data_IF_031070150579
#
_entry.id   IF_031070150579
#
_cell.length_a   1.000
_cell.length_b   1.000
_cell.length_c   1.000
_cell.angle_alpha   90.00
_cell.angle_beta   90.00
_cell.angle_gamma   90.00
#
_symmetry.space_group_name_H-M   'P 1'
#
loop_
_entity.id
_entity.type
_entity.pdbx_description
1 polymer ?
#
# COMPACT_ATOMS: atom_id res chain seq x y z
N UNK A 1 16.71 -45.73 7.54
CA UNK A 1 15.53 -45.54 8.02
C UNK A 1 16.53 -45.46 9.77
N UNK A 2 16.20 -43.79 9.65
CA UNK A 2 16.88 -42.76 10.93
C UNK A 2 15.77 -42.34 11.84
N UNK A 3 15.61 -42.61 13.05
CA UNK A 3 15.40 -41.86 14.18
C UNK A 3 14.61 -40.75 14.36
N UNK A 4 13.72 -40.77 15.72
CA UNK A 4 13.43 -39.43 16.10
C UNK A 4 12.85 -38.79 16.21
N UNK A 5 11.47 -38.44 15.82
CA UNK A 5 10.39 -37.14 16.38
C UNK A 5 10.24 -37.59 17.86
N UNK A 6 10.78 -36.39 18.76
CA UNK A 6 10.81 -35.63 19.63
C UNK A 6 9.22 -34.50 20.45
N UNK A 7 8.75 -35.16 21.30
CA UNK A 7 7.67 -34.22 22.16
C UNK A 7 7.62 -33.07 21.91
N UNK A 8 6.70 -32.05 21.47
CA UNK A 8 5.81 -31.01 22.37
C UNK A 8 4.29 -31.65 22.70
N UNK A 9 4.40 -31.56 23.79
CA UNK A 9 2.66 -31.70 24.75
C UNK A 9 2.63 -30.24 25.12
N UNK A 10 1.88 -29.79 24.22
CA UNK A 10 1.04 -27.97 24.52
C UNK A 10 0.20 -28.41 25.80
N UNK A 11 0.62 -28.51 27.18
CA UNK A 11 0.09 -28.06 28.39
C UNK A 11 0.02 -26.49 28.99
N UNK A 12 -0.96 -26.03 29.47
CA UNK A 12 -1.27 -24.67 30.38
C UNK A 12 -2.44 -23.59 29.52
N UNK A 13 -3.60 -23.59 29.78
CA UNK A 13 -4.36 -23.51 31.00
C UNK A 13 -4.57 -21.63 31.12
N UNK A 14 -4.98 -20.63 30.31
CA UNK A 14 -5.27 -19.91 30.63
C UNK A 14 -6.77 -19.83 31.47
N UNK A 15 -6.53 -20.01 33.11
CA UNK A 15 -7.42 -19.03 33.98
C UNK A 15 -7.11 -17.79 34.35
N UNK A 16 -7.90 -17.21 34.95
CA UNK A 16 -8.20 -15.62 35.56
C UNK A 16 -9.29 -14.96 34.54
N UNK A 17 -9.98 -14.09 34.61
CA UNK A 17 -11.02 -14.06 35.78
C UNK A 17 -11.38 -12.52 36.27
N UNK A 18 -12.77 -13.04 35.43
CA UNK A 18 -13.62 -11.33 35.76
C UNK A 18 -14.39 -11.43 36.85
N UNK A 19 -14.13 -10.59 37.93
CA UNK A 19 -14.76 -9.86 39.12
C UNK A 19 -16.13 -9.41 38.61
N UNK A 20 -17.28 -9.23 39.59
CA UNK A 20 -18.43 -9.60 39.65
C UNK A 20 -18.81 -7.39 40.08
N UNK A 21 -19.81 -6.95 40.01
CA UNK A 21 -20.53 -6.41 39.86
C UNK A 21 -20.43 -4.64 40.48
N UNK A 22 -21.45 -3.97 39.90
CA UNK A 22 -21.38 -2.89 40.63
C UNK A 22 -21.86 -1.33 39.71
N UNK A 23 -23.08 -0.69 39.70
CA UNK A 23 -23.76 -0.36 40.72
C UNK A 23 -25.26 0.47 39.28
N UNK A 24 -26.21 0.76 39.89
CA UNK A 24 -26.96 1.32 39.55
C UNK A 24 -26.66 2.63 39.94
N UNK A 25 -27.24 3.71 39.02
CA UNK A 25 -27.17 4.87 39.62
C UNK A 25 -28.05 6.07 38.40
N UNK A 26 -29.41 6.04 38.51
CA UNK A 26 -30.32 6.98 38.03
C UNK A 26 -29.87 7.96 38.80
N UNK A 27 -29.88 9.38 37.56
CA UNK A 27 -30.05 10.57 37.67
C UNK A 27 -30.16 11.37 37.00
N UNK A 28 -31.75 12.10 37.08
CA UNK A 28 -32.27 12.63 35.62
C UNK A 28 -31.10 14.39 36.28
N UNK A 29 -30.70 14.77 35.17
CA UNK A 29 -31.04 16.22 35.11
C UNK A 29 -30.48 16.56 33.49
N UNK A 30 -32.25 17.43 33.74
CA UNK A 30 -32.65 18.13 32.52
C UNK A 30 -31.93 19.53 33.37
N UNK A 31 -31.00 20.13 32.22
CA UNK A 31 -30.72 21.50 32.29
C UNK A 31 -30.52 21.88 30.85
N UNK A 32 -30.77 23.13 30.55
CA UNK A 32 -29.84 24.52 29.68
C UNK A 32 -29.42 24.17 28.40
N UNK A 33 -29.91 24.58 27.38
CA UNK A 33 -29.40 24.85 25.93
C UNK A 33 -28.77 26.09 26.48
N UNK A 34 -27.02 25.82 25.53
CA UNK A 34 -25.89 26.36 25.33
C UNK A 34 -25.79 26.35 24.17
N UNK A 35 -26.21 28.04 23.67
CA UNK A 35 -26.12 28.78 22.47
C UNK A 35 -24.50 27.99 21.36
N UNK A 36 -24.74 27.46 20.65
CA UNK A 36 -23.56 26.66 19.43
C UNK A 36 -22.84 28.05 18.87
N UNK A 37 -21.76 28.22 19.66
CA UNK A 37 -20.77 29.18 18.45
C UNK A 37 -20.61 28.72 17.22
N UNK A 38 -21.17 29.50 15.99
CA UNK A 38 -20.74 28.94 15.17
C UNK A 38 -19.13 28.81 15.11
N UNK A 39 -18.44 27.64 15.00
CA UNK A 39 -17.27 27.23 14.88
C UNK A 39 -16.70 27.43 13.35
N UNK A 40 -16.23 27.59 12.72
CA UNK A 40 -15.77 27.74 11.04
C UNK A 40 -16.19 26.54 10.50
N UNK A 41 -17.18 26.28 9.31
CA UNK A 41 -17.40 25.17 8.53
C UNK A 41 -16.12 25.03 8.30
N UNK A 42 -15.11 23.99 9.06
CA UNK A 42 -14.24 23.11 8.63
C UNK A 42 -14.83 22.39 7.10
N UNK A 43 -14.82 22.89 6.17
CA UNK A 43 -14.81 22.09 4.73
C UNK A 43 -13.73 21.15 4.96
N UNK A 44 -13.45 20.30 5.67
CA UNK A 44 -12.85 18.97 5.52
C UNK A 44 -13.91 18.15 4.21
N UNK A 45 -13.53 18.60 3.42
CA UNK A 45 -13.77 17.52 2.57
C UNK A 45 -12.57 16.42 2.57
N UNK A 46 -13.31 15.49 3.57
CA UNK A 46 -12.56 13.84 3.90
C UNK A 46 -12.32 13.48 1.92
N UNK A 47 -11.04 13.86 1.58
CA UNK A 47 -10.46 13.18 0.40
C UNK A 47 -9.99 12.21 1.20
N UNK A 48 -11.15 11.10 1.04
CA UNK A 48 -10.92 9.78 0.67
C UNK A 48 -9.98 8.58 0.24
N UNK A 49 -8.59 9.01 0.46
CA UNK A 49 -7.58 8.15 -0.27
C UNK A 49 -7.96 6.68 0.28
N UNK A 50 -8.57 6.33 -0.75
CA UNK A 50 -9.07 4.85 -0.30
C UNK A 50 -7.66 4.22 -1.11
N UNK A 51 -6.95 4.01 -0.63
CA UNK A 51 -5.79 3.89 -1.55
C UNK A 51 -5.23 3.30 -2.15
N UNK A 52 -6.18 2.36 -2.40
CA UNK A 52 -5.29 0.39 -3.11
C UNK A 52 -4.26 0.72 -4.33
N UNK A 53 -4.54 2.32 -5.16
CA UNK A 53 -3.46 2.78 -6.29
C UNK A 53 -2.66 3.58 -5.87
N UNK A 54 -2.53 3.92 -4.15
CA UNK A 54 -1.68 4.61 -3.96
C UNK A 54 -0.39 4.62 -3.24
N UNK A 55 0.43 4.85 -3.46
CA UNK A 55 2.13 4.25 -3.31
C UNK A 55 2.44 5.41 -2.59
N UNK A 56 3.69 5.05 -1.46
CA UNK A 56 4.40 6.09 -0.91
C UNK A 56 5.49 5.90 -1.03
N UNK A 57 6.53 7.06 -1.32
CA UNK A 57 7.95 7.19 -1.54
C UNK A 57 8.30 7.86 -0.62
N UNK A 58 9.37 7.32 0.99
CA UNK A 58 10.31 7.92 1.27
C UNK A 58 10.80 8.92 1.64
N UNK A 59 11.87 8.73 -0.06
CA UNK A 59 12.57 9.90 -0.71
C UNK A 59 12.38 10.20 -1.82
N UNK A 60 13.56 10.71 -2.51
CA UNK A 60 13.29 10.97 -4.26
C UNK A 60 13.49 9.56 -4.85
N UNK A 61 13.05 9.05 -6.02
CA UNK A 61 13.64 8.16 -6.47
C UNK A 61 13.72 8.22 -8.14
N UNK A 62 15.14 8.12 -8.87
CA UNK A 62 14.96 8.45 -9.87
C UNK A 62 14.20 6.98 -10.87
N UNK A 63 13.44 7.58 -12.01
CA UNK A 63 12.82 6.48 -12.86
C UNK A 63 13.36 6.96 -14.29
N UNK A 64 13.24 6.00 -15.59
CA UNK A 64 13.08 6.16 -16.44
C UNK A 64 11.72 6.81 -17.35
N UNK A 65 11.43 7.27 -17.86
CA UNK A 65 10.48 8.12 -18.79
C UNK A 65 10.86 7.04 -20.16
N UNK A 66 9.19 6.72 -20.80
CA UNK A 66 9.28 6.05 -22.18
C UNK A 66 10.06 6.70 -23.07
N UNK A 67 10.74 7.73 -23.22
CA UNK A 67 11.91 8.14 -24.27
C UNK A 67 13.09 8.26 -23.59
N UNK A 68 13.16 6.98 -22.50
CA UNK A 68 15.01 6.67 -22.30
C UNK A 68 15.21 7.32 -21.61
N UNK A 69 14.78 8.67 -20.78
CA UNK A 69 15.38 9.99 -19.92
C UNK A 69 15.00 9.52 -18.64
N UNK A 70 16.08 10.40 -17.68
CA UNK A 70 16.12 9.91 -16.20
C UNK A 70 15.14 11.49 -15.78
N UNK A 71 13.99 10.52 -14.80
CA UNK A 71 13.08 11.66 -14.03
C UNK A 71 13.63 11.39 -12.64
N UNK A 72 13.12 12.62 -12.10
CA UNK A 72 13.40 12.35 -10.20
C UNK A 72 11.81 12.59 -9.80
N UNK A 73 11.23 11.45 -8.90
CA UNK A 73 10.33 11.53 -8.46
C UNK A 73 10.27 12.26 -7.03
N UNK A 74 10.30 12.90 -6.78
CA UNK A 74 10.20 13.29 -4.87
C UNK A 74 9.57 12.49 -3.82
N UNK A 75 9.76 12.71 -2.71
CA UNK A 75 9.08 11.82 -1.87
C UNK A 75 7.81 12.19 -1.88
N UNK A 76 6.69 11.42 -1.23
CA UNK A 76 5.64 11.99 -1.33
C UNK A 76 4.27 10.50 -1.81
N UNK A 77 3.16 10.90 -1.57
CA UNK A 77 2.26 9.69 -1.52
C UNK A 77 1.51 10.06 -2.96
N UNK A 78 1.88 9.16 -4.00
CA UNK A 78 1.07 9.43 -5.41
C UNK A 78 -0.06 8.10 -5.61
N UNK A 79 -0.98 8.77 -6.40
CA UNK A 79 -1.76 8.14 -6.40
C UNK A 79 -1.42 7.40 -8.40
N UNK A 80 -1.28 5.93 -8.32
CA UNK A 80 -0.81 5.04 -9.32
C UNK A 80 -1.87 4.43 -10.78
N UNK A 81 -1.51 5.14 -11.96
CA UNK A 81 -2.40 4.90 -13.38
C UNK A 81 -1.79 4.24 -14.00
N UNK A 82 -2.12 3.08 -15.08
CA UNK A 82 -1.95 2.32 -16.22
C UNK A 82 -2.28 3.73 -17.14
N UNK A 83 -1.56 4.19 -18.56
CA UNK A 83 -1.45 5.20 -18.98
C UNK A 83 -1.53 4.39 -20.56
N UNK A 84 -1.21 2.63 -20.37
CA UNK A 84 -1.12 2.14 -21.71
C UNK A 84 -0.44 0.68 -21.49
N UNK A 85 -0.07 -0.08 -22.05
CA UNK A 85 0.66 -1.36 -22.16
C UNK A 85 2.32 -0.95 -21.46
N UNK A 86 2.86 -0.34 -21.14
CA UNK A 86 4.45 -0.44 -21.13
C UNK A 86 4.86 1.71 -19.73
N UNK A 87 3.65 2.14 -19.89
CA UNK A 87 3.99 3.06 -18.79
C UNK A 87 2.77 3.00 -17.57
N UNK A 88 3.36 3.87 -16.33
CA UNK A 88 2.90 4.42 -15.05
C UNK A 88 2.57 6.25 -15.40
N UNK A 89 1.55 6.21 -14.71
CA UNK A 89 1.20 7.63 -14.18
C UNK A 89 1.45 7.50 -13.02
N UNK A 90 2.42 8.91 -11.98
CA UNK A 90 2.47 9.21 -10.97
C UNK A 90 1.75 10.24 -10.71
N UNK A 91 0.51 10.75 -9.81
CA UNK A 91 0.02 12.15 -9.70
C UNK A 91 0.03 12.22 -7.89
N UNK A 92 0.87 13.34 -7.79
CA UNK A 92 0.92 13.75 -6.17
C UNK A 92 -0.41 14.88 -6.22
N UNK A 93 -1.17 14.95 -5.06
CA UNK A 93 -2.19 15.58 -4.97
C UNK A 93 -2.27 16.89 -5.34
N UNK A 94 -3.04 17.41 -7.07
CA UNK A 94 -3.40 18.45 -6.84
C UNK A 94 -1.92 19.20 -8.06
N UNK A 95 -1.06 18.26 -8.37
CA UNK A 95 0.17 18.48 -8.95
C UNK A 95 0.00 17.63 -10.28
N UNK A 96 0.93 18.36 -11.41
CA UNK A 96 0.74 17.85 -12.71
C UNK A 96 1.65 16.44 -12.72
N UNK A 97 0.78 15.57 -13.01
CA UNK A 97 1.45 14.08 -13.55
C UNK A 97 2.88 13.82 -14.39
N UNK A 98 2.86 12.92 -13.17
CA UNK A 98 4.48 12.48 -14.07
C UNK A 98 4.16 11.03 -14.91
N UNK A 99 4.69 10.89 -15.99
CA UNK A 99 4.98 9.17 -16.70
C UNK A 99 6.61 8.79 -16.34
N UNK A 100 6.57 7.32 -16.00
CA UNK A 100 7.23 6.66 -16.06
C UNK A 100 7.39 5.71 -17.28
N UNK A 101 8.30 4.99 -17.38
CA UNK A 101 8.18 3.48 -18.09
C UNK A 101 8.11 2.74 -17.46
N UNK A 102 7.10 1.25 -17.89
CA UNK A 102 7.18 0.81 -16.98
C UNK A 102 7.37 -0.76 -17.97
N UNK A 103 7.23 -2.28 -17.44
CA UNK A 103 7.62 -3.32 -18.46
C UNK A 103 6.22 -3.74 -18.03
N UNK A 104 5.81 -4.78 -18.65
CA UNK A 104 5.03 -5.57 -18.70
C UNK A 104 5.18 -6.74 -17.35
N UNK A 105 5.41 -7.16 -16.56
CA UNK A 105 5.57 -8.03 -15.36
C UNK A 105 5.27 -9.30 -16.03
N UNK A 106 6.17 -10.50 -16.44
CA UNK A 106 6.14 -12.15 -16.75
C UNK A 106 5.15 -12.62 -16.07
N UNK A 107 4.56 -12.17 -14.85
CA UNK A 107 3.72 -12.76 -13.77
C UNK A 107 2.41 -12.33 -14.10
N UNK A 108 1.55 -13.08 -13.84
CA UNK A 108 0.06 -12.85 -13.28
C UNK A 108 -0.03 -12.73 -11.64
N UNK A 109 -0.78 -11.81 -11.36
CA UNK A 109 -0.85 -11.82 -9.87
C UNK A 109 -2.72 -11.64 -9.76
N UNK A 110 -2.74 -12.75 -8.83
CA UNK A 110 -4.19 -13.59 -8.74
C UNK A 110 -4.07 -13.26 -7.40
N UNK A 111 -4.40 -12.11 -6.70
CA UNK A 111 -5.47 -11.55 -5.59
C UNK A 111 -6.69 -11.59 -5.82
N UNK A 112 -7.67 -11.60 -4.79
CA UNK A 112 -8.99 -11.36 -4.71
C UNK A 112 -9.26 -10.19 -4.56
N UNK A 113 -8.59 -9.31 -5.77
CA UNK A 113 -8.95 -7.49 -5.70
C UNK A 113 -10.13 -7.51 -6.49
N UNK A 114 -11.01 -7.02 -5.75
CA UNK A 114 -12.17 -6.58 -6.87
C UNK A 114 -11.77 -4.40 -7.27
N UNK A 115 -10.30 -4.16 -7.14
CA UNK A 115 -10.15 -2.94 -7.89
C UNK A 115 -8.81 -3.01 -7.96
N UNK A 116 -8.01 -2.19 -9.04
CA UNK A 116 -6.25 -1.70 -8.61
C UNK A 116 -5.67 -2.16 -7.66
N UNK A 117 -4.85 -2.36 -8.02
CA UNK A 117 -3.72 -2.46 -6.79
C UNK A 117 -2.34 -1.62 -7.29
N UNK A 118 -1.74 -0.82 -6.87
CA UNK A 118 -0.50 -0.52 -6.54
C UNK A 118 0.30 -0.58 -5.25
N UNK A 119 1.55 -0.98 -5.26
CA UNK A 119 2.27 -1.56 -4.28
C UNK A 119 4.07 -0.69 -4.77
N UNK A 120 4.49 -0.43 -3.85
CA UNK A 120 5.98 0.24 -4.07
C UNK A 120 6.81 -1.17 -2.87
N UNK A 121 7.58 -2.08 -3.57
CA UNK A 121 8.45 -2.67 -2.90
C UNK A 121 9.71 -2.79 -2.96
N UNK A 122 11.29 -2.46 -2.19
CA UNK A 122 12.57 -2.57 -2.01
C UNK A 122 12.45 -3.54 -3.46
N UNK A 123 13.96 -3.43 -4.16
CA UNK A 123 14.62 -3.96 -5.34
C UNK A 123 15.15 -5.16 -4.50
N UNK A 124 15.76 -6.02 -4.85
CA UNK A 124 16.84 -6.85 -4.42
C UNK A 124 18.33 -6.45 -3.99
N UNK A 125 18.33 -5.03 -4.70
CA UNK A 125 19.62 -3.94 -3.97
C UNK A 125 19.18 -3.18 -3.03
N UNK A 126 19.74 -2.74 -2.41
CA UNK A 126 19.45 -1.53 -1.24
C UNK A 126 18.96 0.16 -1.76
N UNK A 127 19.33 0.06 -3.43
CA UNK A 127 19.16 1.36 -4.15
C UNK A 127 17.67 0.80 -4.92
N UNK A 128 17.07 0.25 -5.17
CA UNK A 128 16.29 -0.23 -5.98
C UNK A 128 14.77 -0.04 -5.42
N UNK A 129 13.76 0.50 -5.83
CA UNK A 129 12.84 0.36 -6.16
C UNK A 129 11.76 -0.01 -6.42
N UNK A 130 10.88 -0.64 -6.61
CA UNK A 130 9.62 -1.08 -7.41
C UNK A 130 8.64 -0.78 -7.60
N UNK A 131 7.73 -0.07 -8.38
CA UNK A 131 6.21 0.04 -8.63
C UNK A 131 5.80 -0.90 -9.09
N UNK A 132 4.83 -1.61 -9.01
CA UNK A 132 4.21 -2.97 -9.30
C UNK A 132 2.80 -2.65 -8.91
N UNK A 133 1.98 -2.15 -10.27
CA UNK A 133 0.57 -1.98 -10.64
C UNK A 133 0.13 -2.93 -11.26
N UNK A 134 -1.18 -3.55 -10.47
CA UNK A 134 -1.74 -4.81 -10.67
C UNK A 134 -3.48 -3.86 -10.98
N UNK A 135 -4.10 -4.78 -12.25
CA UNK A 135 -5.45 -4.58 -12.77
C UNK A 135 -5.85 -5.32 -11.86
N UNK A 136 -7.50 -5.32 -12.37
CA UNK A 136 -8.48 -6.34 -12.00
C UNK A 136 -8.70 -7.63 -13.39
N UNK A 137 -8.06 -8.67 -12.84
CA UNK A 137 -7.73 -9.57 -13.76
C UNK A 137 -6.03 -10.12 -13.28
N UNK A 138 -5.49 -9.38 -12.96
CA UNK A 138 -4.24 -9.95 -12.06
C UNK A 138 -3.00 -9.27 -13.39
N UNK A 139 -3.54 -9.02 -14.71
CA UNK A 139 -2.38 -8.19 -15.34
C UNK A 139 -1.52 -7.28 -14.71
N UNK A 140 0.19 -7.06 -15.06
CA UNK A 140 0.69 -6.42 -14.25
C UNK A 140 1.67 -5.55 -14.84
N UNK A 141 1.68 -4.13 -14.62
CA UNK A 141 3.08 -3.32 -14.99
C UNK A 141 3.78 -2.69 -13.64
N UNK A 142 5.30 -3.22 -14.41
CA UNK A 142 6.05 -2.83 -13.16
C UNK A 142 7.15 -1.82 -13.56
N UNK A 143 7.31 -0.65 -13.04
CA UNK A 143 8.86 -0.05 -13.20
C UNK A 143 9.94 -0.02 -12.03
N UNK A 144 10.73 -0.10 -12.37
CA UNK A 144 12.24 -0.01 -11.51
C UNK A 144 12.74 1.83 -11.57
N UNK A 145 12.89 1.94 -10.31
CA UNK A 145 13.77 2.93 -9.70
C UNK A 145 15.06 2.71 -9.04
N UNK A 146 15.92 3.92 -9.25
CA UNK A 146 16.92 3.93 -8.20
C UNK A 146 16.99 5.15 -7.12
N UNK A 147 17.69 4.95 -6.27
CA UNK A 147 17.69 5.82 -4.75
C UNK A 147 18.69 6.93 -5.57
N UNK A 148 19.92 6.18 -6.03
CA UNK A 148 21.00 7.11 -6.31
C UNK A 148 21.12 7.30 -8.18
N UNK A 149 20.17 7.12 -8.45
CA UNK A 149 20.11 7.33 -10.10
C UNK A 149 21.30 6.53 -10.57
N UNK A 150 21.80 5.62 -10.13
CA UNK A 150 22.79 4.42 -10.62
C UNK A 150 21.68 2.99 -11.08
N UNK A 151 21.16 3.04 -12.23
CA UNK A 151 20.50 1.79 -13.39
C UNK A 151 21.64 0.98 -13.75
N UNK A 152 21.26 -0.46 -13.15
CA UNK A 152 22.15 -1.43 -13.20
C UNK A 152 21.67 -1.60 -14.99
N UNK A 153 23.34 -1.93 -15.58
CA UNK A 153 23.21 -2.23 -17.34
C UNK A 153 22.96 -3.88 -17.15
N UNK A 154 22.24 -4.10 -16.31
CA UNK A 154 21.37 -5.67 -16.38
C UNK A 154 20.30 -6.17 -16.78
N UNK A 155 19.88 -7.46 -17.19
CA UNK A 155 18.49 -7.58 -17.42
C UNK A 155 17.71 -7.05 -16.84
N UNK A 156 16.49 -6.29 -16.74
CA UNK A 156 14.95 -5.47 -15.98
C UNK A 156 15.04 -6.92 -15.16
N UNK A 157 15.18 -6.45 -14.04
CA UNK A 157 14.69 -7.56 -12.77
C UNK A 157 13.84 -7.17 -12.25
N UNK A 158 12.33 -7.90 -12.41
CA UNK A 158 11.44 -7.74 -11.97
C UNK A 158 11.13 -8.51 -10.74
N UNK A 159 10.11 -8.11 -9.89
CA UNK A 159 9.77 -8.48 -8.44
C UNK A 159 9.04 -9.89 -8.83
N UNK A 160 9.92 -10.96 -7.78
CA UNK A 160 9.36 -12.10 -7.99
C UNK A 160 8.07 -12.45 -7.26
N UNK A 161 7.49 -13.40 -7.37
CA UNK A 161 5.96 -13.30 -7.07
C UNK A 161 5.76 -13.65 -6.02
N UNK A 162 6.66 -13.89 -5.15
CA UNK A 162 6.37 -14.70 -4.14
C UNK A 162 6.37 -13.44 -3.03
N UNK A 163 7.30 -13.05 -3.20
CA UNK A 163 7.55 -11.24 -2.73
C UNK A 163 6.19 -10.50 -2.95
N UNK A 164 5.98 -10.17 -4.18
CA UNK A 164 5.03 -8.97 -4.60
C UNK A 164 3.63 -9.68 -4.15
N UNK A 165 2.95 -11.27 -4.18
CA UNK A 165 2.08 -11.66 -3.47
C UNK A 165 1.92 -11.26 -2.04
N UNK A 166 2.52 -11.43 -1.02
CA UNK A 166 2.62 -10.65 0.33
C UNK A 166 2.23 -9.56 0.26
N UNK A 167 2.86 -9.01 -0.50
CA UNK A 167 2.55 -7.15 -0.89
C UNK A 167 0.87 -6.68 -1.11
N UNK A 168 0.87 -7.51 -2.22
CA UNK A 168 -0.50 -7.58 -2.71
C UNK A 168 -1.55 -7.57 -1.45
N UNK A 169 -1.63 -9.07 -1.32
CA UNK A 169 -2.35 -9.73 -0.12
C UNK A 169 -2.68 -8.57 0.88
N UNK A 170 -1.65 -7.61 1.62
CA UNK A 170 -1.24 -7.35 2.46
C UNK A 170 -2.91 -5.73 2.41
N UNK A 171 -2.27 -5.21 0.76
CA UNK A 171 -2.67 -3.94 0.37
C UNK A 171 -4.18 -4.23 -0.27
N UNK A 172 -4.36 -5.30 -0.49
CA UNK A 172 -5.94 -6.40 -0.69
C UNK A 172 -6.50 -6.12 0.38
N UNK A 173 -6.59 -6.57 1.54
CA UNK A 173 -6.94 -6.93 2.55
C UNK A 173 -7.42 -5.24 3.34
N UNK A 174 -6.52 -4.88 3.18
CA UNK A 174 -6.21 -3.29 3.95
C UNK A 174 -7.65 -2.53 2.69
N UNK A 175 -7.68 -2.73 1.31
CA UNK A 175 -8.91 -1.67 0.68
C UNK A 175 -9.74 -2.35 0.93
N UNK A 176 -10.13 -3.61 1.70
CA UNK A 176 -11.76 -4.52 1.52
C UNK A 176 -12.11 -4.02 2.86
N UNK A 177 -11.16 -3.29 3.59
CA UNK A 177 -11.92 -2.74 5.08
C UNK A 177 -12.74 -1.74 4.81
N UNK A 178 -14.45 -2.10 5.53
CA UNK A 178 -15.04 -0.65 5.44
C UNK A 178 -14.61 0.17 6.24
N UNK A 179 -14.46 1.93 5.79
CA UNK A 179 -14.13 2.89 6.49
C UNK A 179 -14.91 2.98 7.54
#
# INVERSE_FOLDING_TARGET
MLTKTIRILFLLLFLQGFITASAMAEATQSNTTPAIPSGPKTDATLESFDGATTVELDRAVHFTTPEDTDVVVPAGTYEVQSTGTGTLQLTLGGESPLVIAAGQSPHTYQVEQTQPIAVALPGEDEDSLHILFTQVGGESLEATGSYSGIQSRGPNIFVSPSRAHVWLQSKAYTSSLPS
#
